data_IF_825805939607
#
_entry.id   IF_825805939607
#
_cell.length_a   1.000
_cell.length_b   1.000
_cell.length_c   1.000
_cell.angle_alpha   90.00
_cell.angle_beta   90.00
_cell.angle_gamma   90.00
#
_symmetry.space_group_name_H-M   'P 1'
#
loop_
_entity.id
_entity.type
_entity.pdbx_description
1 polymer ?
#
# COMPACT_ATOMS: atom_id res chain seq x y z
N UNK A 1 3.47 -30.75 -46.83
CA UNK A 1 3.49 -29.52 -45.67
C UNK A 1 4.68 -28.97 -45.54
N UNK A 2 5.58 -28.64 -46.29
CA UNK A 2 7.00 -27.97 -45.83
C UNK A 2 7.37 -27.17 -44.38
N UNK A 3 8.02 -27.85 -43.52
CA UNK A 3 8.19 -26.70 -42.41
C UNK A 3 9.01 -25.65 -42.86
N UNK A 4 8.83 -24.45 -42.51
CA UNK A 4 9.17 -23.39 -42.55
C UNK A 4 10.82 -23.70 -41.11
N UNK A 5 11.84 -23.69 -41.61
CA UNK A 5 12.54 -23.67 -40.41
C UNK A 5 13.00 -22.47 -40.70
N UNK A 6 12.71 -21.69 -39.79
CA UNK A 6 13.31 -20.03 -40.15
C UNK A 6 15.02 -20.82 -39.76
N UNK A 7 15.87 -20.27 -40.47
CA UNK A 7 17.35 -19.76 -40.12
C UNK A 7 17.77 -18.87 -39.35
N UNK A 8 17.30 -19.20 -38.13
CA UNK A 8 17.75 -17.95 -37.13
C UNK A 8 19.41 -17.50 -37.54
N UNK A 9 19.68 -16.50 -38.26
CA UNK A 9 21.16 -16.00 -38.63
C UNK A 9 21.79 -15.41 -37.20
N UNK A 10 22.46 -16.33 -36.70
CA UNK A 10 23.33 -16.21 -35.36
C UNK A 10 24.70 -14.83 -35.84
N UNK A 11 24.67 -13.93 -35.49
CA UNK A 11 25.61 -13.03 -35.82
C UNK A 11 27.02 -13.30 -34.20
N UNK A 12 27.93 -13.74 -34.65
CA UNK A 12 28.97 -13.79 -33.41
C UNK A 12 29.83 -12.29 -33.61
N UNK A 13 29.78 -11.94 -32.10
CA UNK A 13 30.53 -11.19 -31.83
C UNK A 13 31.46 -11.88 -30.78
N UNK A 14 32.69 -11.15 -31.25
CA UNK A 14 34.14 -11.65 -30.36
C UNK A 14 34.10 -10.22 -29.10
N UNK A 15 33.75 -11.03 -28.08
CA UNK A 15 34.42 -9.93 -26.62
C UNK A 15 35.49 -9.89 -25.95
N UNK A 16 36.28 -9.35 -25.72
CA UNK A 16 37.44 -9.21 -25.14
C UNK A 16 36.99 -8.35 -23.81
N UNK A 17 37.28 -8.87 -22.57
CA UNK A 17 36.91 -8.70 -21.14
C UNK A 17 38.16 -9.32 -20.46
N UNK A 18 38.40 -8.35 -19.64
CA UNK A 18 39.47 -8.45 -18.32
C UNK A 18 38.88 -9.36 -17.44
N UNK A 19 40.07 -10.13 -16.44
CA UNK A 19 39.87 -11.54 -16.12
C UNK A 19 38.66 -11.51 -14.72
N UNK A 20 38.80 -10.39 -14.02
CA UNK A 20 37.93 -9.92 -13.41
C UNK A 20 36.26 -10.10 -13.57
N UNK A 21 36.20 -9.23 -14.79
CA UNK A 21 34.60 -9.54 -15.58
C UNK A 21 34.38 -10.99 -15.85
N UNK A 22 34.92 -12.02 -16.29
CA UNK A 22 35.02 -13.11 -16.67
C UNK A 22 35.12 -13.95 -14.87
N UNK A 23 35.38 -14.06 -14.43
CA UNK A 23 35.09 -14.19 -13.29
C UNK A 23 33.88 -13.77 -12.88
N UNK A 24 33.46 -12.87 -12.79
CA UNK A 24 32.18 -12.61 -12.40
C UNK A 24 31.01 -12.94 -13.27
N UNK A 25 31.11 -12.85 -14.82
CA UNK A 25 30.36 -13.30 -15.99
C UNK A 25 30.14 -14.91 -15.38
N UNK A 26 30.99 -15.97 -14.53
CA UNK A 26 31.37 -17.53 -14.53
C UNK A 26 30.12 -17.64 -13.27
N UNK A 27 30.10 -16.54 -12.20
CA UNK A 27 29.63 -16.68 -11.22
C UNK A 27 28.25 -16.46 -11.32
N UNK A 28 27.77 -15.05 -11.81
CA UNK A 28 26.59 -14.52 -12.19
C UNK A 28 25.60 -15.15 -12.96
N UNK A 29 26.22 -16.36 -14.39
CA UNK A 29 25.44 -17.09 -14.78
C UNK A 29 24.63 -17.82 -14.46
N UNK A 30 25.66 -18.55 -13.44
CA UNK A 30 24.80 -19.79 -12.86
C UNK A 30 24.16 -19.39 -11.81
N UNK A 31 24.49 -18.32 -11.01
CA UNK A 31 23.63 -17.82 -10.05
C UNK A 31 22.09 -17.10 -10.49
N UNK A 32 22.02 -16.78 -12.09
CA UNK A 32 21.01 -16.69 -12.90
C UNK A 32 20.22 -17.67 -13.36
N UNK A 33 20.50 -18.95 -13.24
CA UNK A 33 19.90 -20.51 -14.13
C UNK A 33 19.98 -19.97 -15.19
N UNK A 34 21.25 -19.27 -16.20
CA UNK A 34 21.44 -19.21 -17.34
C UNK A 34 22.17 -20.33 -18.39
N UNK A 35 21.55 -20.96 -19.41
CA UNK A 35 21.45 -22.45 -19.69
C UNK A 35 23.46 -21.72 -20.67
N UNK A 36 23.67 -20.83 -20.66
CA UNK A 36 24.67 -20.34 -21.47
C UNK A 36 25.16 -18.81 -20.99
N UNK A 37 26.77 -19.09 -21.02
CA UNK A 37 27.75 -17.32 -21.06
C UNK A 37 26.48 -16.52 -22.24
N UNK A 38 26.45 -16.61 -23.28
CA UNK A 38 25.88 -16.15 -24.03
C UNK A 38 24.42 -15.89 -23.99
N UNK A 39 23.41 -16.51 -23.83
CA UNK A 39 22.33 -16.17 -22.87
C UNK A 39 22.26 -15.35 -21.79
N UNK A 40 23.33 -15.42 -21.07
CA UNK A 40 23.22 -13.93 -19.90
C UNK A 40 23.87 -12.78 -20.32
N UNK A 41 24.93 -12.75 -21.36
CA UNK A 41 25.40 -12.14 -21.89
C UNK A 41 24.16 -10.94 -22.74
N UNK A 42 23.24 -11.97 -23.42
CA UNK A 42 22.09 -11.36 -24.37
C UNK A 42 20.79 -10.88 -23.56
N UNK A 43 20.91 -11.23 -21.89
CA UNK A 43 19.79 -10.78 -21.43
C UNK A 43 20.29 -9.10 -20.66
N UNK A 44 21.62 -9.12 -20.51
CA UNK A 44 22.44 -7.79 -19.68
C UNK A 44 22.16 -6.78 -20.93
N UNK A 45 22.73 -7.34 -22.51
CA UNK A 45 23.01 -6.46 -23.62
C UNK A 45 21.54 -6.29 -23.79
N UNK A 46 20.28 -6.70 -24.01
CA UNK A 46 18.63 -6.31 -23.94
C UNK A 46 18.60 -5.79 -22.60
N UNK A 47 19.15 -5.70 -21.20
CA UNK A 47 18.34 -4.79 -20.68
C UNK A 47 19.00 -3.72 -20.46
N UNK A 48 20.57 -3.42 -21.11
CA UNK A 48 21.27 -2.21 -21.37
C UNK A 48 20.06 -1.26 -22.13
N UNK A 49 19.79 -2.09 -23.39
CA UNK A 49 19.43 -1.61 -24.16
C UNK A 49 17.92 -1.25 -24.31
N UNK A 50 17.21 -1.81 -23.27
CA UNK A 50 15.93 -1.34 -22.76
C UNK A 50 16.17 -0.12 -21.45
N UNK A 51 17.46 -0.13 -20.90
CA UNK A 51 17.62 1.12 -20.03
C UNK A 51 17.69 2.21 -20.75
N UNK A 52 18.28 2.36 -21.93
CA UNK A 52 18.84 3.27 -22.85
C UNK A 52 17.25 3.43 -23.35
N UNK A 53 16.69 2.96 -23.92
CA UNK A 53 15.40 3.19 -24.69
C UNK A 53 14.44 3.76 -23.35
N UNK A 54 14.36 3.50 -22.09
CA UNK A 54 13.97 4.21 -20.80
C UNK A 54 14.77 5.55 -20.66
N UNK A 55 15.81 5.80 -21.06
CA UNK A 55 16.68 6.56 -20.60
C UNK A 55 16.18 7.88 -21.78
N UNK A 56 16.27 7.52 -23.39
CA UNK A 56 16.10 8.08 -24.24
C UNK A 56 14.08 8.45 -24.12
N UNK A 57 13.39 7.11 -24.12
CA UNK A 57 11.93 7.78 -23.83
C UNK A 57 11.67 7.44 -22.18
N UNK A 58 12.36 8.42 -21.22
CA UNK A 58 11.51 9.64 -20.49
C UNK A 58 9.94 10.01 -21.04
N UNK A 59 9.57 8.51 -20.91
CA UNK A 59 8.45 8.77 -22.05
C UNK A 59 7.44 9.72 -21.25
N UNK A 60 6.86 11.11 -22.65
CA UNK A 60 5.80 11.37 -21.77
C UNK A 60 4.99 10.89 -20.59
N UNK A 61 4.23 9.69 -20.94
CA UNK A 61 3.45 8.73 -20.24
C UNK A 61 3.60 8.37 -19.22
N UNK A 62 4.45 7.77 -18.60
CA UNK A 62 5.20 7.40 -16.73
C UNK A 62 5.25 8.83 -16.46
N UNK A 63 5.63 10.16 -16.80
CA UNK A 63 5.89 11.20 -16.23
C UNK A 63 4.38 11.99 -15.92
N UNK A 64 3.86 11.53 -17.13
CA UNK A 64 2.24 12.04 -17.22
C UNK A 64 1.39 11.11 -15.84
N UNK A 65 2.07 9.70 -15.72
CA UNK A 65 0.47 9.08 -15.19
C UNK A 65 1.55 9.95 -13.50
N UNK A 66 2.39 9.75 -13.46
CA UNK A 66 2.94 10.14 -12.11
C UNK A 66 2.80 12.01 -11.94
N UNK A 67 2.54 12.65 -12.49
CA UNK A 67 1.83 13.97 -11.76
C UNK A 67 0.28 13.96 -12.20
N UNK A 68 -0.48 12.81 -12.84
CA UNK A 68 -1.94 12.52 -12.26
C UNK A 68 -1.85 11.89 -11.49
N UNK A 69 -1.37 11.10 -10.68
CA UNK A 69 -1.15 10.52 -9.96
C UNK A 69 -1.37 11.22 -8.36
N UNK A 70 -0.12 12.44 -8.60
CA UNK A 70 0.46 12.93 -7.80
C UNK A 70 -0.78 14.19 -7.37
N UNK A 71 -1.30 14.91 -8.27
CA UNK A 71 -2.42 15.60 -8.66
C UNK A 71 -3.71 14.95 -8.06
N UNK A 72 -4.19 13.68 -8.30
CA UNK A 72 -5.24 13.32 -7.49
C UNK A 72 -4.96 13.05 -6.22
N UNK A 73 -3.68 12.68 -5.45
CA UNK A 73 -2.79 12.54 -4.38
C UNK A 73 -3.26 13.89 -3.46
N UNK A 74 -2.99 15.00 -3.98
CA UNK A 74 -2.70 16.40 -3.26
C UNK A 74 -4.54 16.95 -3.02
N UNK A 75 -5.37 16.57 -4.14
CA UNK A 75 -6.98 16.59 -4.00
C UNK A 75 -7.37 15.81 -3.06
N UNK A 76 -6.97 14.51 -2.59
CA UNK A 76 -7.31 13.95 -1.98
C UNK A 76 -7.18 14.49 -0.52
N UNK A 77 -5.49 14.74 -0.24
CA UNK A 77 -5.50 15.72 0.72
C UNK A 77 -5.99 16.49 1.58
N UNK A 78 -6.27 17.97 0.03
CA UNK A 78 -6.91 18.76 0.87
C UNK A 78 -8.24 18.41 1.22
N UNK A 79 -9.06 17.91 0.30
CA UNK A 79 -10.57 17.13 0.83
C UNK A 79 -10.45 16.29 1.97
N UNK A 80 -9.52 16.02 1.98
CA UNK A 80 -9.80 15.12 3.72
C UNK A 80 -9.36 15.91 4.61
N UNK A 81 -8.51 17.06 4.63
CA UNK A 81 -7.96 18.13 5.83
C UNK A 81 -9.04 19.32 5.43
N UNK A 82 -10.04 19.67 4.60
CA UNK A 82 -10.77 20.13 4.83
C UNK A 82 -12.18 19.80 5.34
N UNK A 83 -12.27 18.31 5.03
CA UNK A 83 -13.98 17.45 5.88
C UNK A 83 -13.67 17.15 7.03
N UNK A 84 -12.24 17.00 7.25
CA UNK A 84 -11.71 16.61 8.68
C UNK A 84 -11.66 18.08 9.79
N UNK A 85 -11.63 18.90 9.06
CA UNK A 85 -11.47 20.71 9.80
C UNK A 85 -13.18 20.51 10.23
N UNK A 86 -14.28 20.24 9.25
CA UNK A 86 -15.16 20.30 9.32
C UNK A 86 -16.17 19.36 10.67
N UNK A 87 -15.46 18.63 10.57
CA UNK A 87 -16.16 17.05 11.04
C UNK A 87 -15.31 17.36 12.39
N UNK A 88 -14.13 17.86 12.64
CA UNK A 88 -13.67 18.19 14.43
C UNK A 88 -14.95 19.41 14.53
N UNK A 89 -14.71 20.58 13.90
CA UNK A 89 -16.12 21.86 14.42
C UNK A 89 -17.37 21.19 14.96
N UNK A 90 -18.02 20.33 13.97
CA UNK A 90 -19.53 19.49 14.29
C UNK A 90 -18.87 18.75 15.41
N UNK A 91 -18.23 17.74 15.94
CA UNK A 91 -17.82 16.35 16.86
C UNK A 91 -17.91 17.73 18.18
N UNK A 92 -16.82 18.77 17.93
CA UNK A 92 -16.68 19.76 18.74
C UNK A 92 -18.34 20.28 19.67
N UNK A 93 -18.59 21.05 18.80
CA UNK A 93 -19.99 21.58 19.22
C UNK A 93 -21.18 20.15 19.86
N UNK A 94 -20.68 18.93 19.03
CA UNK A 94 -21.43 17.98 19.79
C UNK A 94 -21.19 17.94 20.97
N UNK A 95 -20.02 17.82 21.59
CA UNK A 95 -19.27 17.81 22.92
C UNK A 95 -19.60 18.47 23.45
N UNK A 96 -19.83 19.81 23.07
CA UNK A 96 -19.72 20.65 24.13
C UNK A 96 -21.72 20.81 24.50
N UNK A 97 -22.29 20.20 23.25
CA UNK A 97 -23.59 19.87 23.56
C UNK A 97 -23.80 18.75 24.93
N UNK A 98 -23.42 18.13 24.86
CA UNK A 98 -23.46 16.54 25.87
C UNK A 98 -22.81 17.18 27.28
N UNK A 99 -21.71 17.70 27.37
CA UNK A 99 -20.88 18.02 28.28
C UNK A 99 -22.05 19.58 29.18
N UNK A 100 -22.75 19.78 28.70
CA UNK A 100 -23.50 21.01 29.42
C UNK A 100 -24.93 19.85 29.39
N UNK A 101 -25.48 19.00 28.57
CA UNK A 101 -26.92 18.05 28.80
C UNK A 101 -25.90 17.37 30.33
N UNK A 102 -24.93 16.69 30.03
CA UNK A 102 -24.50 15.55 31.54
C UNK A 102 -23.29 16.18 32.34
N UNK A 103 -23.62 16.18 33.39
CA UNK A 103 -22.63 15.99 34.10
C UNK A 103 -21.60 14.62 34.42
N UNK A 104 -20.42 14.54 33.78
CA UNK A 104 -19.37 13.67 33.84
C UNK A 104 -18.67 13.67 34.29
N UNK A 105 -18.01 12.86 35.49
CA UNK A 105 -16.90 13.28 36.21
C UNK A 105 -15.99 12.32 35.01
N UNK A 106 -14.49 12.95 35.60
CA UNK A 106 -13.60 12.81 34.52
C UNK A 106 -12.95 11.30 34.69
N UNK A 107 -12.84 10.17 35.88
CA UNK A 107 -12.66 9.35 35.37
C UNK A 107 -13.68 8.59 34.55
N UNK A 108 -14.95 8.51 34.70
CA UNK A 108 -15.49 8.43 33.59
C UNK A 108 -15.50 8.67 32.21
N UNK A 109 -14.67 10.05 31.94
CA UNK A 109 -14.97 10.38 30.77
C UNK A 109 -13.22 9.07 30.61
N UNK A 110 -12.63 8.82 31.39
CA UNK A 110 -11.06 7.96 30.78
C UNK A 110 -11.98 6.98 30.84
N UNK A 111 -12.64 6.11 31.25
CA UNK A 111 -13.29 4.78 31.60
C UNK A 111 -13.76 4.54 29.97
N UNK A 112 -14.79 5.38 29.97
CA UNK A 112 -15.15 5.34 28.37
C UNK A 112 -14.19 5.59 27.37
N UNK A 113 -12.89 6.34 27.15
CA UNK A 113 -12.18 6.27 26.05
C UNK A 113 -11.29 4.78 25.97
N UNK A 114 -11.27 4.56 27.38
CA UNK A 114 -10.11 3.36 27.38
C UNK A 114 -11.23 2.43 26.66
N UNK A 115 -12.49 2.37 26.75
CA UNK A 115 -13.69 1.16 26.27
C UNK A 115 -13.56 1.57 24.91
N UNK A 116 -13.88 2.71 24.22
CA UNK A 116 -14.10 3.61 22.77
C UNK A 116 -12.50 2.55 22.10
N UNK A 117 -11.08 3.20 22.81
CA UNK A 117 -9.95 2.73 21.93
C UNK A 117 -10.01 1.14 21.78
N UNK A 118 -10.58 0.10 22.23
CA UNK A 118 -10.46 -1.41 22.92
C UNK A 118 -11.43 -1.64 21.90
N UNK A 119 -12.97 -1.02 21.71
CA UNK A 119 -13.45 -1.85 20.63
C UNK A 119 -13.46 -1.08 18.97
N UNK A 120 -12.95 0.28 19.06
CA UNK A 120 -11.76 0.47 17.56
C UNK A 120 -10.79 -0.43 17.30
N UNK A 121 -9.99 -0.65 18.18
CA UNK A 121 -9.21 -1.89 17.98
C UNK A 121 -9.34 -3.52 17.33
N UNK A 122 -10.70 -3.90 17.87
CA UNK A 122 -10.90 -5.20 17.85
C UNK A 122 -12.07 -4.81 16.76
N UNK A 123 -12.55 -4.12 16.16
CA UNK A 123 -13.32 -3.61 14.67
C UNK A 123 -12.66 -3.34 13.89
N UNK A 124 -10.68 -3.26 13.67
CA UNK A 124 -10.02 -2.43 13.37
C UNK A 124 -11.55 -1.04 12.37
N UNK A 125 -11.59 -0.20 12.91
CA UNK A 125 -12.23 0.64 12.80
C UNK A 125 -13.61 1.06 12.59
N UNK A 126 -14.34 -0.24 12.70
CA UNK A 126 -15.72 -0.48 11.72
C UNK A 126 -16.29 -0.45 13.38
N UNK A 127 -17.47 0.96 13.58
CA UNK A 127 -18.09 1.59 14.75
C UNK A 127 -19.59 0.95 14.11
N UNK A 128 -20.57 0.57 14.68
CA UNK A 128 -21.67 0.33 14.37
C UNK A 128 -22.35 1.10 15.59
N UNK A 129 -23.67 1.23 15.84
CA UNK A 129 -24.32 1.96 16.67
C UNK A 129 -25.30 0.91 16.72
N UNK A 130 -25.62 0.14 16.35
CA UNK A 130 -26.73 -1.16 16.28
C UNK A 130 -26.03 -2.27 17.30
N UNK A 131 -24.72 -2.17 17.29
CA UNK A 131 -23.56 -3.36 17.83
C UNK A 131 -23.53 -2.68 19.19
N UNK A 132 -23.68 -1.38 19.13
CA UNK A 132 -23.62 -0.83 20.33
C UNK A 132 -25.05 -0.85 21.74
N UNK A 133 -26.04 -0.58 20.59
CA UNK A 133 -27.02 -0.84 21.28
C UNK A 133 -27.79 -1.83 21.97
N UNK A 134 -27.34 -2.89 21.17
CA UNK A 134 -27.21 -4.54 21.27
C UNK A 134 -26.56 -4.95 22.46
N UNK A 135 -25.34 -4.71 22.64
CA UNK A 135 -24.35 -5.08 23.11
C UNK A 135 -24.58 -4.42 25.03
N UNK A 136 -25.66 -3.10 24.59
CA UNK A 136 -25.89 -2.87 26.31
C UNK A 136 -27.41 -3.46 26.60
N UNK A 137 -28.35 -3.64 26.03
CA UNK A 137 -29.30 -4.58 25.74
C UNK A 137 -28.90 -5.59 26.70
N UNK A 138 -28.09 -6.17 26.21
CA UNK A 138 -27.44 -7.35 26.90
C UNK A 138 -26.50 -7.36 28.08
N UNK A 139 -25.95 -6.71 28.25
CA UNK A 139 -25.33 -6.19 29.74
C UNK A 139 -26.83 -5.96 30.58
N UNK A 140 -27.60 -5.03 30.16
CA UNK A 140 -28.93 -4.82 31.20
C UNK A 140 -29.43 -6.43 31.78
N UNK A 141 -29.49 -6.95 30.20
CA UNK A 141 -29.97 -8.65 30.68
C UNK A 141 -29.63 -9.30 31.75
N UNK A 142 -27.88 -9.26 31.57
CA UNK A 142 -27.27 -10.36 32.53
C UNK A 142 -27.24 -9.55 33.83
N UNK A 143 -27.20 -8.19 33.95
CA UNK A 143 -28.29 -7.58 35.59
C UNK A 143 -29.30 -8.25 36.02
N UNK A 144 -30.28 -8.24 35.29
CA UNK A 144 -31.39 -9.45 35.77
C UNK A 144 -31.68 -10.31 36.19
N UNK A 145 -30.74 -11.15 35.51
CA UNK A 145 -30.55 -12.86 35.73
C UNK A 145 -30.35 -13.41 37.15
N UNK A 146 -29.78 -12.39 37.74
CA UNK A 146 -28.96 -12.91 38.87
C UNK A 146 -29.98 -11.98 40.34
N UNK A 147 -30.64 -11.89 40.35
CA UNK A 147 -31.70 -11.09 41.09
C UNK A 147 -32.76 -11.91 42.05
N UNK A 148 -32.79 -13.63 41.92
CA UNK A 148 -33.71 -14.49 42.59
C UNK A 148 -32.47 -15.09 43.27
#
# INVERSE_FOLDING_TARGET
>A
MEEFMSTETRDRIAVRMDQETSRRLEQWYLADNCKSKNEFILKAMNFYIDHLEIKDNKSLLPMAIMSAIDGRLSRLEDYIARRDFTRCVEQDMTNGIIAEAFQMDEDALKRIRAQSVRNVKATNGLISLEKYARSRQEQDRDDDEWQD
#
